data_IF_811158706832
#
_entry.id   IF_811158706832
#
_cell.length_a   1.000
_cell.length_b   1.000
_cell.length_c   1.000
_cell.angle_alpha   90.00
_cell.angle_beta   90.00
_cell.angle_gamma   90.00
#
_symmetry.space_group_name_H-M   'P 1'
#
loop_
_entity.id
_entity.type
_entity.pdbx_description
1 polymer ?
#
# COMPACT_ATOMS: atom_id res chain seq x y z
N UNK A 1 -5.72 18.49 3.88
CA UNK A 1 -6.66 19.40 5.06
C UNK A 1 -6.51 20.59 4.59
N UNK A 2 -6.98 21.12 5.06
CA UNK A 2 -8.04 22.78 5.05
C UNK A 2 -6.61 23.57 4.46
N UNK A 3 -5.51 23.17 4.60
CA UNK A 3 -4.03 24.16 4.18
C UNK A 3 -3.88 23.00 2.58
N UNK A 4 -4.35 22.02 2.16
CA UNK A 4 -3.58 21.77 1.36
C UNK A 4 -2.89 20.88 1.15
N UNK A 5 -2.44 20.10 2.00
CA UNK A 5 -1.35 19.32 2.39
C UNK A 5 -1.14 18.11 1.75
N UNK A 6 0.24 17.51 1.03
CA UNK A 6 -0.07 16.10 0.92
C UNK A 6 -0.35 15.21 2.36
N UNK A 7 -1.35 14.59 1.94
CA UNK A 7 -1.34 13.62 2.72
C UNK A 7 -1.02 12.04 2.49
N UNK A 8 -1.17 11.93 1.43
CA UNK A 8 -0.86 10.66 0.71
C UNK A 8 -0.76 10.57 -0.60
N UNK A 9 0.20 9.55 -1.28
CA UNK A 9 0.65 9.39 -2.51
C UNK A 9 0.30 7.62 -3.07
N UNK A 10 0.08 8.09 -4.53
CA UNK A 10 0.37 6.44 -4.79
C UNK A 10 1.49 6.46 -6.27
N UNK A 11 2.24 5.67 -6.32
CA UNK A 11 2.98 5.62 -7.20
C UNK A 11 2.24 5.14 -8.94
N UNK A 12 2.13 5.82 -9.91
CA UNK A 12 1.23 5.77 -11.40
C UNK A 12 0.91 4.07 -11.46
N UNK A 13 2.45 3.16 -11.76
CA UNK A 13 2.54 2.27 -12.03
C UNK A 13 2.71 1.47 -11.08
N UNK A 14 3.71 1.02 -9.97
CA UNK A 14 4.13 0.40 -9.08
C UNK A 14 2.90 0.10 -8.32
N UNK A 15 2.59 -0.63 -7.43
CA UNK A 15 1.97 -0.73 -6.27
C UNK A 15 2.69 -0.11 -4.80
N UNK A 16 3.48 0.81 -5.10
CA UNK A 16 3.66 1.86 -4.30
C UNK A 16 2.71 2.77 -3.57
N UNK A 17 2.45 2.97 -2.38
CA UNK A 17 1.67 3.87 -1.66
C UNK A 17 2.42 4.38 -0.20
N UNK A 18 2.58 5.69 -0.04
CA UNK A 18 2.91 6.75 0.92
C UNK A 18 1.86 7.15 1.94
N UNK A 19 1.99 7.41 2.94
CA UNK A 19 1.06 8.64 3.68
C UNK A 19 1.43 9.27 4.91
N UNK A 20 1.63 9.96 4.80
CA UNK A 20 2.14 11.03 5.64
C UNK A 20 2.04 10.89 7.34
N UNK A 21 0.70 10.26 7.71
CA UNK A 21 0.89 9.95 8.86
C UNK A 21 0.88 8.74 9.40
N UNK A 22 0.45 8.04 10.67
CA UNK A 22 0.78 7.25 11.13
C UNK A 22 0.18 6.15 11.45
N UNK A 23 -0.76 5.43 10.58
CA UNK A 23 -1.71 4.35 10.18
C UNK A 23 -1.85 3.40 10.96
N UNK A 24 -0.69 3.13 12.07
CA UNK A 24 -0.06 1.92 13.05
C UNK A 24 -0.92 2.30 14.78
N UNK A 25 -1.02 4.08 14.34
CA UNK A 25 -1.45 4.38 15.86
C UNK A 25 -3.16 4.23 16.33
N UNK A 26 -3.14 3.94 17.67
CA UNK A 26 -4.62 3.20 18.39
C UNK A 26 -5.37 4.18 17.96
N UNK A 27 -5.57 5.60 17.44
CA UNK A 27 -6.39 6.36 17.61
C UNK A 27 -6.69 7.12 15.93
N UNK A 28 -5.65 6.43 14.68
CA UNK A 28 -5.76 6.65 13.66
C UNK A 28 -6.90 6.24 13.45
N UNK A 29 -7.84 7.09 12.88
CA UNK A 29 -9.24 6.31 12.23
C UNK A 29 -8.63 5.44 11.12
N UNK A 30 -9.80 4.46 10.61
CA UNK A 30 -9.20 3.52 9.87
C UNK A 30 -7.53 2.65 9.42
N UNK A 31 -6.94 2.76 10.55
CA UNK A 31 -5.71 2.92 10.30
C UNK A 31 -5.11 1.50 9.96
N UNK A 32 -6.04 0.49 11.24
CA UNK A 32 -6.13 -1.09 10.95
C UNK A 32 -6.36 -1.37 9.39
N UNK A 33 -7.49 -0.75 8.73
CA UNK A 33 -7.95 -1.04 7.71
C UNK A 33 -6.94 -0.68 6.44
N UNK A 34 -6.43 0.33 6.28
CA UNK A 34 -5.39 0.69 5.53
C UNK A 34 -3.97 -0.29 5.36
N UNK A 35 -3.81 -0.50 7.55
CA UNK A 35 -2.81 -1.79 7.42
C UNK A 35 -2.99 -2.81 6.49
N UNK A 36 -4.63 -3.54 6.48
CA UNK A 36 -4.78 -4.60 5.86
C UNK A 36 -4.63 -4.57 4.57
N UNK A 37 -5.30 -3.51 3.66
CA UNK A 37 -4.95 -3.20 2.31
C UNK A 37 -3.69 -3.15 1.92
N UNK A 38 -2.75 -2.94 2.51
CA UNK A 38 -1.25 -2.68 2.12
C UNK A 38 -1.04 -4.16 2.14
N UNK A 39 -1.76 -5.00 2.77
CA UNK A 39 -0.67 -6.63 2.86
C UNK A 39 -1.70 -7.17 2.05
N UNK A 40 -2.63 -6.95 1.35
CA UNK A 40 -3.33 -7.57 0.42
C UNK A 40 -2.57 -7.15 -0.87
N UNK A 41 -2.26 -6.24 -0.87
CA UNK A 41 -0.84 -5.34 -2.24
C UNK A 41 0.01 -6.05 -2.48
N UNK A 42 0.41 -6.64 -1.20
CA UNK A 42 1.95 -7.37 -1.77
C UNK A 42 1.55 -8.75 -1.56
N UNK A 43 0.29 -9.58 -1.35
CA UNK A 43 0.15 -10.32 -1.73
C UNK A 43 -0.24 -11.06 -3.21
N UNK A 44 -0.88 -10.09 -3.73
CA UNK A 44 -1.18 -9.72 -5.26
C UNK A 44 0.50 -9.88 -5.90
N UNK A 45 1.37 -9.18 -5.79
CA UNK A 45 2.26 -9.29 -5.97
C UNK A 45 3.18 -10.05 -6.33
N UNK A 46 3.54 -10.52 -5.38
CA UNK A 46 4.29 -12.01 -4.50
C UNK A 46 3.56 -12.90 -6.02
N UNK A 47 2.69 -13.00 -6.14
CA UNK A 47 1.44 -13.99 -6.82
C UNK A 47 1.95 -14.04 -8.12
N UNK A 48 2.03 -13.02 -8.63
CA UNK A 48 2.19 -12.54 -9.97
C UNK A 48 3.78 -12.48 -10.06
N UNK A 49 4.25 -12.66 -9.20
CA UNK A 49 6.15 -12.47 -8.96
C UNK A 49 6.59 -14.13 -9.60
N UNK A 50 5.69 -14.97 -8.59
CA UNK A 50 5.81 -16.23 -8.55
C UNK A 50 5.78 -17.02 -10.23
N UNK A 51 4.67 -16.89 -10.72
CA UNK A 51 3.81 -16.82 -12.14
C UNK A 51 5.16 -16.50 -13.17
N UNK A 52 5.43 -15.36 -13.19
CA UNK A 52 6.72 -14.63 -14.31
C UNK A 52 8.06 -14.90 -13.72
N UNK A 53 8.52 -15.82 -12.81
CA UNK A 53 9.49 -16.89 -12.43
C UNK A 53 9.38 -17.76 -12.66
N UNK A 54 8.09 -18.88 -13.33
CA UNK A 54 8.05 -19.87 -13.69
C UNK A 54 7.75 -19.92 -14.99
N UNK A 55 7.27 -18.71 -15.43
CA UNK A 55 7.36 -19.05 -17.14
C UNK A 55 8.66 -18.39 -17.82
N UNK A 56 10.01 -18.76 -17.02
CA UNK A 56 11.48 -18.11 -17.62
C UNK A 56 12.12 -18.98 -17.41
N UNK A 57 11.52 -20.59 -16.70
CA UNK A 57 11.99 -21.67 -16.66
C UNK A 57 11.85 -22.90 -17.53
#
# INVERSE_FOLDING_TARGET
>A
TAEGELMGLRHKTLPIYGVQFHPESILTEYGRELLANFLKIQIATAASRDSAVAERA
#
